data_IF_032840801934
#
_entry.id   IF_032840801934
#
_cell.length_a   1.000
_cell.length_b   1.000
_cell.length_c   1.000
_cell.angle_alpha   90.00
_cell.angle_beta   90.00
_cell.angle_gamma   90.00
#
_symmetry.space_group_name_H-M   'P 1'
#
loop_
_entity.id
_entity.type
_entity.pdbx_description
1 polymer ?
#
# COMPACT_ATOMS: atom_id res chain seq x y z
N UNK A 1 -21.54 26.40 19.43
CA UNK A 1 -20.99 25.89 18.85
C UNK A 1 -21.59 24.99 17.82
N UNK A 2 -21.90 24.85 16.63
CA UNK A 2 -22.70 23.64 16.09
C UNK A 2 -21.65 22.95 15.42
N UNK A 3 -21.22 21.55 16.12
CA UNK A 3 -20.59 20.54 15.63
C UNK A 3 -20.81 19.61 13.91
N UNK A 4 -20.61 20.37 12.68
CA UNK A 4 -20.70 19.62 11.53
C UNK A 4 -20.32 18.28 11.24
N UNK A 5 -20.61 17.55 10.53
CA UNK A 5 -20.75 16.38 10.43
C UNK A 5 -20.36 15.66 8.85
N UNK A 6 -19.37 15.28 8.77
CA UNK A 6 -19.61 14.82 7.14
C UNK A 6 -19.18 13.82 6.92
N UNK A 7 -20.12 13.25 5.81
CA UNK A 7 -20.52 11.67 5.49
C UNK A 7 -18.65 11.25 4.68
N UNK A 8 -18.53 9.84 5.14
CA UNK A 8 -17.43 9.42 4.65
C UNK A 8 -17.37 9.26 3.39
N UNK A 9 -18.28 8.95 2.74
CA UNK A 9 -17.97 8.73 1.31
C UNK A 9 -18.22 9.53 -0.26
N UNK A 10 -19.34 10.60 0.25
CA UNK A 10 -19.68 12.02 -0.63
C UNK A 10 -18.81 13.19 0.01
N UNK A 11 -18.54 13.43 1.35
CA UNK A 11 -17.74 14.63 1.73
C UNK A 11 -18.90 15.52 2.59
N UNK A 12 -20.44 15.29 1.94
CA UNK A 12 -21.37 16.86 2.16
C UNK A 12 -21.08 16.45 3.42
N UNK A 13 -22.09 17.51 3.70
CA UNK A 13 -22.14 17.82 5.56
C UNK A 13 -23.75 17.28 5.87
N UNK A 14 -23.98 16.32 6.37
CA UNK A 14 -25.00 15.20 6.97
C UNK A 14 -25.44 15.34 8.80
N UNK A 15 -26.10 15.21 8.64
CA UNK A 15 -26.76 15.04 10.55
C UNK A 15 -25.50 13.54 11.44
N UNK A 16 -25.18 14.65 12.35
CA UNK A 16 -24.96 13.11 13.25
C UNK A 16 -25.17 11.94 13.38
N UNK A 17 -26.64 11.74 13.09
CA UNK A 17 -27.23 10.57 13.59
C UNK A 17 -27.88 10.09 12.20
N UNK A 18 -27.47 10.21 11.23
CA UNK A 18 -27.89 10.14 9.79
C UNK A 18 -27.36 8.77 9.67
N UNK A 19 -28.89 7.60 9.55
CA UNK A 19 -28.74 6.33 9.40
C UNK A 19 -28.39 6.14 8.03
N UNK A 20 -28.93 6.90 6.79
CA UNK A 20 -28.39 7.33 5.17
C UNK A 20 -28.43 8.75 5.15
N UNK A 21 -27.03 8.49 4.15
CA UNK A 21 -26.75 9.83 3.56
C UNK A 21 -27.91 10.59 2.66
N UNK A 22 -28.17 11.35 2.34
CA UNK A 22 -29.52 12.29 1.16
C UNK A 22 -28.29 12.53 0.14
N UNK A 23 -27.39 12.52 -0.27
CA UNK A 23 -26.25 12.91 -1.31
C UNK A 23 -25.90 11.85 -1.98
N UNK A 24 -25.71 10.69 -1.42
CA UNK A 24 -25.37 9.58 -2.04
C UNK A 24 -25.79 7.88 -1.57
N UNK A 25 -26.56 8.25 -0.36
CA UNK A 25 -27.15 6.96 -0.40
C UNK A 25 -26.80 6.05 0.28
N UNK A 26 -24.88 6.34 0.98
CA UNK A 26 -24.34 5.33 1.80
C UNK A 26 -24.99 5.49 3.18
N UNK A 27 -25.30 3.73 3.84
CA UNK A 27 -25.50 3.64 5.54
C UNK A 27 -24.81 4.31 6.13
N UNK A 28 -24.73 5.18 7.11
CA UNK A 28 -24.15 5.38 8.60
C UNK A 28 -22.48 6.46 7.81
N UNK A 29 -23.12 7.67 7.14
CA UNK A 29 -22.07 8.29 6.46
C UNK A 29 -21.29 8.69 7.74
N UNK A 30 -21.46 8.80 8.84
CA UNK A 30 -20.66 9.15 10.28
C UNK A 30 -19.81 8.56 10.72
N UNK A 31 -19.89 7.40 10.74
CA UNK A 31 -19.33 6.25 10.64
C UNK A 31 -17.87 5.90 9.79
N UNK A 32 -16.87 6.16 9.57
CA UNK A 32 -15.70 5.12 8.96
C UNK A 32 -14.76 3.69 9.46
N UNK A 33 -15.93 2.87 9.30
CA UNK A 33 -14.56 1.79 9.60
C UNK A 33 -13.40 1.43 9.94
N UNK A 34 -12.55 2.31 10.21
CA UNK A 34 -11.15 1.86 10.14
C UNK A 34 -10.88 0.56 11.06
N UNK A 35 -10.42 -0.16 10.22
CA UNK A 35 -9.80 -1.78 11.02
C UNK A 35 -9.60 -1.30 12.46
N UNK A 36 -10.53 -2.49 13.56
CA UNK A 36 -10.28 -2.69 14.76
C UNK A 36 -9.12 -3.30 15.19
N UNK A 37 -7.89 -2.53 16.20
CA UNK A 37 -7.54 -3.23 17.46
C UNK A 37 -8.08 -3.89 18.02
N UNK A 38 -7.54 -5.15 18.20
CA UNK A 38 -7.94 -6.21 19.29
C UNK A 38 -6.91 -7.02 19.34
N UNK A 39 -6.06 -6.63 20.90
CA UNK A 39 -5.11 -7.67 21.50
C UNK A 39 -5.58 -8.72 22.51
N UNK A 40 -5.33 -9.71 22.33
CA UNK A 40 -5.93 -10.54 23.23
C UNK A 40 -5.08 -11.82 23.22
N UNK A 41 -3.75 -11.85 23.91
CA UNK A 41 -2.66 -12.83 24.34
C UNK A 41 -3.74 -13.91 25.35
N UNK A 42 -2.75 -14.94 25.61
CA UNK A 42 -3.00 -15.68 26.84
C UNK A 42 -4.30 -16.57 26.25
N UNK A 43 -4.29 -17.86 26.22
CA UNK A 43 -3.38 -19.22 26.44
C UNK A 43 -4.30 -20.37 26.71
N UNK A 44 -3.57 -21.77 26.28
CA UNK A 44 -4.33 -22.92 26.05
C UNK A 44 -5.82 -23.65 25.99
N UNK A 45 -6.07 -24.17 25.29
CA UNK A 45 -6.12 -25.84 25.83
C UNK A 45 -6.62 -26.38 24.32
N UNK A 46 -5.98 -27.97 24.10
CA UNK A 46 -5.78 -28.76 23.29
C UNK A 46 -7.48 -29.63 23.57
N UNK A 47 -8.25 -29.60 22.93
CA UNK A 47 -9.31 -30.84 22.66
C UNK A 47 -9.53 -31.12 21.10
N UNK A 48 -8.87 -32.14 20.94
CA UNK A 48 -9.40 -32.44 19.07
C UNK A 48 -11.12 -32.59 19.26
N UNK A 49 -11.44 -32.85 17.93
CA UNK A 49 -12.27 -33.35 17.43
C UNK A 49 -12.12 -34.01 16.16
N UNK A 50 -11.80 -35.45 15.98
CA UNK A 50 -11.37 -35.95 15.05
C UNK A 50 -12.20 -36.15 14.18
N UNK A 51 -12.12 -36.16 13.10
CA UNK A 51 -12.79 -36.99 11.78
C UNK A 51 -14.56 -36.92 11.69
N UNK A 52 -14.73 -36.87 10.36
CA UNK A 52 -15.69 -37.81 9.64
C UNK A 52 -17.11 -37.00 9.03
N UNK A 53 -17.35 -36.12 7.86
CA UNK A 53 -18.35 -36.39 7.36
C UNK A 53 -18.22 -36.90 5.70
N UNK A 54 -17.85 -37.56 5.08
CA UNK A 54 -17.72 -37.94 3.95
C UNK A 54 -19.41 -38.24 3.01
N UNK A 55 -19.72 -37.52 2.80
CA UNK A 55 -20.94 -38.08 1.88
C UNK A 55 -20.85 -38.36 0.43
N UNK A 56 -21.03 -39.48 0.02
CA UNK A 56 -20.65 -40.05 -1.12
C UNK A 56 -21.56 -39.77 -2.35
N UNK A 57 -21.16 -38.91 -3.56
CA UNK A 57 -21.97 -39.71 -4.45
C UNK A 57 -21.13 -39.58 -5.39
N UNK A 58 -20.98 -40.79 -6.35
CA UNK A 58 -19.63 -41.43 -7.04
C UNK A 58 -20.34 -41.04 -8.62
N UNK A 59 -19.77 -40.52 -9.49
CA UNK A 59 -19.83 -41.19 -11.35
C UNK A 59 -17.74 -40.74 -11.37
N UNK A 60 -17.76 -42.48 -11.24
CA UNK A 60 -15.90 -42.67 -11.69
C UNK A 60 -16.24 -42.19 -13.45
N UNK A 61 -15.41 -41.63 -13.84
CA UNK A 61 -14.76 -41.91 -15.06
C UNK A 61 -13.25 -41.56 -15.26
N UNK A 62 -12.47 -42.46 -14.55
CA UNK A 62 -10.82 -42.76 -15.10
C UNK A 62 -10.64 -42.03 -15.83
N UNK A 63 -10.25 -41.16 -16.13
CA UNK A 63 -8.93 -40.82 -17.61
C UNK A 63 -7.58 -40.12 -16.74
N UNK A 64 -6.45 -41.07 -16.92
CA UNK A 64 -5.28 -40.29 -16.47
C UNK A 64 -5.32 -38.95 -17.42
N UNK A 65 -4.94 -37.97 -16.16
CA UNK A 65 -4.02 -36.43 -16.96
C UNK A 65 -3.10 -36.05 -15.23
N UNK A 66 -2.62 -36.82 -15.14
CA UNK A 66 -1.21 -35.92 -14.57
C UNK A 66 -1.03 -35.22 -15.83
N UNK A 67 -1.17 -34.44 -15.28
CA UNK A 67 -0.37 -32.90 -15.86
C UNK A 67 -0.65 -31.65 -15.13
N UNK A 68 0.56 -31.21 -14.09
CA UNK A 68 1.29 -30.12 -13.95
C UNK A 68 -0.01 -29.03 -12.48
N UNK A 69 -0.04 -29.80 -11.52
CA UNK A 69 0.22 -28.85 -10.32
C UNK A 69 2.00 -28.18 -9.96
N UNK A 70 2.45 -27.54 -10.94
CA UNK A 70 3.85 -26.56 -11.04
C UNK A 70 3.06 -25.63 -9.90
N UNK A 71 2.81 -26.05 -8.74
CA UNK A 71 2.73 -25.16 -7.43
C UNK A 71 4.34 -24.05 -8.10
N UNK A 72 3.80 -23.51 -8.86
CA UNK A 72 4.62 -21.90 -8.68
C UNK A 72 4.87 -21.31 -7.31
N UNK A 73 5.69 -21.83 -6.63
CA UNK A 73 6.56 -20.96 -5.98
C UNK A 73 6.71 -20.04 -6.28
N UNK A 74 5.86 -19.01 -6.64
CA UNK A 74 5.88 -16.93 -7.32
C UNK A 74 6.29 -16.65 -6.12
N UNK A 75 6.98 -16.36 -5.37
CA UNK A 75 8.14 -15.68 -4.94
C UNK A 75 7.50 -14.59 -4.60
N UNK A 76 6.15 -13.28 -4.35
CA UNK A 76 5.97 -12.24 -4.40
C UNK A 76 7.09 -11.50 -4.99
N UNK A 77 6.64 -11.06 -6.22
CA UNK A 77 7.57 -10.44 -6.97
C UNK A 77 7.97 -8.97 -6.11
N UNK A 78 9.10 -8.30 -5.76
CA UNK A 78 9.52 -7.77 -5.26
C UNK A 78 8.92 -5.96 -4.80
N UNK A 79 8.54 -5.47 -6.13
CA UNK A 79 7.91 -4.50 -6.69
C UNK A 79 6.33 -4.81 -6.02
N UNK A 80 5.71 -5.58 -5.44
CA UNK A 80 4.04 -5.76 -5.43
C UNK A 80 3.87 -4.94 -3.97
N UNK A 81 2.53 -4.99 -4.13
CA UNK A 81 2.09 -4.37 -3.20
C UNK A 81 2.58 -2.95 -1.90
N UNK A 82 2.95 -2.27 -3.58
CA UNK A 82 3.28 -0.66 -2.46
C UNK A 82 2.26 0.31 -2.71
N UNK A 83 2.28 1.00 -1.64
CA UNK A 83 0.79 1.84 -1.10
C UNK A 83 1.57 3.07 -0.59
N UNK A 84 2.57 3.71 -0.34
CA UNK A 84 2.83 4.57 0.74
C UNK A 84 3.04 5.77 -0.12
N UNK A 85 2.83 5.92 -1.60
CA UNK A 85 2.83 7.50 -2.23
C UNK A 85 2.22 8.40 -2.07
N UNK A 86 1.02 8.23 -1.53
CA UNK A 86 0.22 9.63 -0.99
C UNK A 86 0.05 9.47 0.30
N UNK A 87 0.81 8.70 0.77
CA UNK A 87 0.77 8.77 2.61
C UNK A 87 2.04 9.97 2.82
N UNK A 88 1.90 9.49 4.54
CA UNK A 88 2.89 11.04 4.73
C UNK A 88 3.80 10.20 5.33
N UNK A 89 5.34 10.93 5.61
CA UNK A 89 6.44 10.80 5.67
C UNK A 89 6.97 9.71 7.29
N UNK A 90 5.28 10.33 8.24
CA UNK A 90 5.43 9.32 9.14
C UNK A 90 4.77 8.01 9.01
N UNK A 91 4.33 7.90 8.31
CA UNK A 91 4.08 6.75 7.93
C UNK A 91 5.16 5.77 7.15
N UNK A 92 5.54 6.26 6.26
CA UNK A 92 6.98 6.50 5.56
C UNK A 92 8.00 5.57 6.47
N UNK A 93 8.12 5.97 7.62
CA UNK A 93 9.32 6.11 8.97
C UNK A 93 9.31 5.06 9.42
N UNK A 94 7.82 4.54 9.77
CA UNK A 94 7.72 3.43 10.33
C UNK A 94 7.23 1.80 8.95
N UNK A 95 7.67 2.23 8.17
CA UNK A 95 6.84 1.36 7.30
C UNK A 95 8.47 0.35 7.20
N UNK A 96 7.95 -0.81 6.65
CA UNK A 96 8.75 -1.86 6.14
C UNK A 96 9.92 -1.71 5.26
N UNK A 97 11.10 -1.83 4.95
CA UNK A 97 11.48 -1.57 3.88
C UNK A 97 11.22 -1.99 2.72
N UNK A 98 10.49 -3.54 2.33
CA UNK A 98 9.88 -4.04 1.30
C UNK A 98 8.98 -2.89 0.88
N UNK A 99 7.96 -2.70 1.45
CA UNK A 99 6.58 -1.69 1.27
C UNK A 99 7.41 0.24 0.91
N UNK A 100 8.77 0.02 1.26
CA UNK A 100 9.37 1.18 1.02
C UNK A 100 9.98 1.37 -0.73
N UNK A 101 10.61 0.10 -0.49
CA UNK A 101 11.04 -0.32 -2.00
C UNK A 101 10.24 -0.43 -3.18
N UNK A 102 9.21 -0.99 -2.61
CA UNK A 102 7.96 -1.18 -3.74
C UNK A 102 7.07 -0.21 -3.60
N UNK A 103 6.91 0.67 -3.08
CA UNK A 103 6.41 2.11 -2.99
C UNK A 103 7.16 2.89 -4.40
N UNK A 104 8.84 2.73 -4.10
CA UNK A 104 9.76 3.54 -4.62
C UNK A 104 9.79 3.44 -6.67
N UNK A 105 9.53 1.41 -6.79
CA UNK A 105 9.33 1.09 -7.95
C UNK A 105 8.25 1.45 -8.34
N UNK A 106 6.85 1.43 -7.63
CA UNK A 106 5.87 2.02 -8.19
C UNK A 106 5.76 3.51 -8.94
N UNK A 107 6.22 4.56 -7.88
CA UNK A 107 6.63 5.92 -8.14
C UNK A 107 7.40 6.19 -9.61
N UNK A 108 8.69 5.40 -9.81
CA UNK A 108 9.82 5.32 -11.11
C UNK A 108 8.66 4.49 -12.06
N UNK A 109 8.10 3.27 -11.78
CA UNK A 109 7.15 2.85 -13.04
C UNK A 109 5.76 3.79 -13.60
N UNK A 110 5.48 4.38 -12.63
CA UNK A 110 4.84 5.70 -13.32
C UNK A 110 5.18 6.32 -14.09
N UNK A 111 6.52 7.32 -13.93
CA UNK A 111 7.17 7.61 -14.74
C UNK A 111 7.77 7.39 -15.94
N UNK A 112 7.91 5.87 -16.16
CA UNK A 112 8.13 5.31 -17.18
C UNK A 112 7.64 4.98 -17.76
N UNK A 113 6.06 5.11 -17.46
CA UNK A 113 4.69 4.55 -18.14
C UNK A 113 4.57 5.44 -18.85
N UNK A 114 4.48 6.49 -18.42
CA UNK A 114 4.58 8.07 -18.76
C UNK A 114 5.04 8.64 -19.82
N UNK A 115 6.35 8.13 -19.74
CA UNK A 115 7.30 8.45 -20.36
C UNK A 115 7.95 9.60 -20.26
N UNK A 116 8.21 10.60 -18.76
CA UNK A 116 8.62 11.60 -18.10
C UNK A 116 10.12 11.52 -17.67
N UNK A 117 10.56 10.09 -17.47
CA UNK A 117 11.85 10.17 -17.07
C UNK A 117 12.79 10.46 -18.35
N UNK A 118 13.71 10.88 -17.73
CA UNK A 118 14.81 11.76 -18.51
C UNK A 118 15.45 10.04 -19.77
N UNK A 119 15.68 10.64 -21.04
CA UNK A 119 16.15 10.14 -22.24
C UNK A 119 17.25 9.00 -21.44
N UNK A 120 18.25 9.45 -21.15
CA UNK A 120 19.28 8.64 -20.47
C UNK A 120 18.74 7.54 -19.70
N UNK A 121 17.64 8.05 -18.72
CA UNK A 121 16.91 6.38 -17.62
C UNK A 121 15.98 5.55 -18.55
N UNK A 122 15.66 6.62 -19.32
CA UNK A 122 14.63 5.61 -20.41
C UNK A 122 14.94 4.67 -21.00
N UNK A 123 16.10 4.94 -21.57
CA UNK A 123 16.72 4.16 -22.57
C UNK A 123 17.73 2.87 -21.69
N UNK A 124 17.68 2.87 -20.41
CA UNK A 124 18.36 1.37 -19.16
C UNK A 124 17.20 0.77 -19.02
N UNK A 125 15.93 1.04 -18.84
CA UNK A 125 14.54 0.44 -18.59
C UNK A 125 13.59 -0.46 -19.57
N UNK A 126 13.89 -1.69 -19.59
CA UNK A 126 13.37 -2.75 -20.85
C UNK A 126 12.15 -2.94 -19.84
N UNK A 127 12.24 -2.83 -18.49
CA UNK A 127 11.55 -3.78 -17.25
C UNK A 127 11.41 -3.54 -16.36
N UNK A 128 10.52 -3.65 -15.32
CA UNK A 128 10.28 -3.21 -13.91
C UNK A 128 11.60 -3.58 -13.25
N UNK A 129 12.28 -5.00 -13.48
CA UNK A 129 13.53 -5.17 -12.83
C UNK A 129 14.29 -4.28 -12.85
N UNK A 130 14.67 -3.57 -13.98
CA UNK A 130 15.69 -2.80 -14.09
C UNK A 130 15.46 -1.89 -13.07
N UNK A 131 14.32 -1.43 -12.80
CA UNK A 131 13.78 -0.34 -11.84
C UNK A 131 14.45 -0.48 -10.49
N UNK A 132 14.64 -1.78 -10.41
CA UNK A 132 15.22 -2.07 -8.71
C UNK A 132 16.66 -1.38 -8.37
N UNK A 133 17.04 -0.93 -8.81
CA UNK A 133 18.60 -0.22 -8.67
C UNK A 133 17.79 1.64 -8.27
N UNK A 134 17.39 1.79 -9.29
CA UNK A 134 16.72 2.91 -9.17
C UNK A 134 15.64 3.32 -7.60
N UNK A 135 14.64 2.38 -7.78
CA UNK A 135 14.38 2.43 -6.58
C UNK A 135 14.66 1.93 -4.87
N UNK A 136 16.07 0.81 -4.82
CA UNK A 136 16.96 1.33 -4.11
C UNK A 136 17.52 2.86 -3.32
N UNK A 137 17.82 3.30 -4.62
CA UNK A 137 18.48 4.69 -4.27
C UNK A 137 17.45 5.61 -3.91
N UNK A 138 15.80 5.70 -4.60
CA UNK A 138 15.16 6.70 -4.23
C UNK A 138 14.62 6.27 -2.79
N UNK A 139 14.73 5.05 -2.14
CA UNK A 139 14.25 4.85 -0.87
C UNK A 139 15.49 5.41 0.30
N UNK A 140 17.01 5.27 -0.08
CA UNK A 140 18.21 5.69 0.24
C UNK A 140 17.92 7.03 0.94
N UNK A 141 17.60 8.32 -0.72
CA UNK A 141 17.42 9.32 -0.58
C UNK A 141 16.07 9.75 0.06
N UNK A 142 14.70 8.91 0.13
CA UNK A 142 13.68 9.43 0.92
C UNK A 142 13.97 9.09 2.43
N UNK A 143 14.59 7.69 3.10
CA UNK A 143 14.99 7.75 4.46
C UNK A 143 15.55 8.77 4.97
N UNK A 144 16.96 9.33 4.07
CA UNK A 144 17.67 10.70 4.09
C UNK A 144 16.49 11.86 4.83
N UNK A 145 15.63 12.44 3.71
CA UNK A 145 14.70 13.42 3.53
C UNK A 145 13.72 13.26 5.21
N UNK A 146 13.77 11.43 5.45
CA UNK A 146 12.61 11.47 6.51
C UNK A 146 12.95 10.79 7.82
N UNK A 147 14.23 11.36 7.83
CA UNK A 147 14.99 10.87 9.06
C UNK A 147 14.13 11.60 10.21
N UNK A 148 13.90 10.50 11.64
CA UNK A 148 13.02 10.98 12.20
C UNK A 148 14.05 12.15 13.15
N UNK A 149 13.06 13.06 13.66
CA UNK A 149 13.14 14.27 14.37
C UNK A 149 13.71 13.70 16.11
N UNK A 150 14.13 14.18 16.66
CA UNK A 150 14.59 13.88 18.14
C UNK A 150 13.41 13.39 19.20
N UNK A 151 12.56 14.03 19.00
CA UNK A 151 11.21 13.02 19.92
C UNK A 151 10.04 13.37 18.91
N UNK A 152 9.13 12.76 19.12
CA UNK A 152 7.99 11.76 18.34
C UNK A 152 7.04 13.48 18.60
N UNK A 153 7.09 14.27 19.45
CA UNK A 153 6.10 15.86 19.35
C UNK A 153 6.64 16.21 18.21
N UNK A 154 8.03 16.49 18.12
CA UNK A 154 8.61 17.28 16.85
C UNK A 154 8.69 16.84 15.62
N UNK A 155 9.01 15.17 15.90
CA UNK A 155 8.72 14.40 14.49
C UNK A 155 7.50 14.70 13.40
N UNK A 156 6.10 14.59 14.50
CA UNK A 156 5.35 14.67 13.92
C UNK A 156 4.50 16.43 13.11
N UNK A 157 5.24 17.27 13.79
CA UNK A 157 5.30 18.46 13.93
C UNK A 157 5.83 19.00 11.93
N UNK A 158 6.70 18.47 11.79
CA UNK A 158 7.58 18.08 10.67
C UNK A 158 7.26 17.33 9.85
N UNK A 159 6.83 15.98 10.05
CA UNK A 159 6.44 14.97 8.96
C UNK A 159 4.81 14.73 8.62
N UNK A 160 3.81 15.00 9.26
CA UNK A 160 2.68 15.16 9.18
C UNK A 160 2.00 14.82 8.05
N UNK A 161 2.19 16.32 7.11
CA UNK A 161 2.11 17.22 6.41
C UNK A 161 2.88 16.99 4.85
N UNK A 162 3.86 15.68 5.01
CA UNK A 162 4.70 15.63 3.73
C UNK A 162 4.59 14.53 3.13
N UNK A 163 3.71 14.54 2.27
CA UNK A 163 3.85 12.92 1.29
C UNK A 163 4.60 12.82 0.59
N UNK A 164 4.91 11.55 1.01
CA UNK A 164 5.90 10.56 0.18
C UNK A 164 6.23 10.94 -1.48
N UNK A 165 4.93 10.66 -2.05
CA UNK A 165 5.55 11.25 -3.58
C UNK A 165 5.36 12.42 -3.57
N UNK A 166 5.53 14.21 -3.11
CA UNK A 166 5.63 15.21 -3.11
C UNK A 166 7.29 15.29 -2.96
N UNK A 167 7.93 14.56 -2.29
CA UNK A 167 9.29 14.73 -1.40
C UNK A 167 10.05 13.75 -3.25
N UNK A 168 9.37 12.21 -3.12
CA UNK A 168 9.81 11.86 -4.42
C UNK A 168 10.32 12.37 -5.62
N UNK A 169 9.01 13.39 -5.97
CA UNK A 169 9.34 13.92 -7.39
C UNK A 169 10.31 15.49 -7.13
N UNK A 170 10.31 16.03 -5.80
CA UNK A 170 11.48 16.88 -5.65
C UNK A 170 12.94 16.04 -5.78
N UNK A 171 12.44 15.00 -6.03
CA UNK A 171 13.97 13.97 -5.35
C UNK A 171 14.60 13.81 -6.90
N UNK A 172 13.94 13.38 -7.30
CA UNK A 172 14.31 12.65 -8.62
C UNK A 172 14.02 14.06 -9.62
N UNK A 173 13.37 15.26 -9.66
CA UNK A 173 13.81 16.54 -10.13
C UNK A 173 15.51 17.14 -9.97
N UNK A 174 15.55 16.96 -8.62
CA UNK A 174 17.04 17.76 -8.47
C UNK A 174 18.04 16.81 -8.94
N UNK A 175 17.69 15.26 -9.28
CA UNK A 175 18.70 14.30 -9.90
C UNK A 175 18.85 14.17 -11.03
N UNK A 176 18.06 14.66 -11.85
CA UNK A 176 17.57 15.32 -13.08
C UNK A 176 16.70 13.61 -13.96
N UNK A 177 16.46 13.50 -13.11
CA UNK A 177 16.12 12.00 -13.47
C UNK A 177 14.54 12.27 -14.27
N UNK A 178 13.84 13.59 -14.49
CA UNK A 178 12.80 13.64 -15.03
C UNK A 178 13.43 14.44 -16.45
N UNK A 179 12.50 14.44 -17.34
CA UNK A 179 12.13 15.97 -18.27
C UNK A 179 12.32 16.81 -18.02
N UNK A 180 13.22 17.39 -18.35
CA UNK A 180 13.57 19.18 -18.44
C UNK A 180 11.85 19.76 -19.34
N UNK A 181 10.89 20.16 -18.66
CA UNK A 181 10.22 21.41 -19.98
C UNK A 181 10.60 22.61 -19.67
#
# INVERSE_FOLDING_TARGET
MKKEYSCHACKEVVQKDATKCPHCGTKHPTISNGKGCLGVLILSVVIGFLIHSCADSNNDTTSLNALNNTAETTTPKWYKNGSLQNESALVWQQSSHAQKLSTAANIYAAFWLDKTLSPNLMSQIKSMNDLKPFAEKLVIELDSAFKPASTEKENKMIFANQKVSEAAVLILMMNNQLIKK
#
